data_IF_939086503808
#
_entry.id   IF_939086503808
#
_cell.length_a   1.000
_cell.length_b   1.000
_cell.length_c   1.000
_cell.angle_alpha   90.00
_cell.angle_beta   90.00
_cell.angle_gamma   90.00
#
_symmetry.space_group_name_H-M   'P 1'
#
loop_
_entity.id
_entity.type
_entity.pdbx_description
1 polymer ?
#
# COMPACT_ATOMS: atom_id res chain seq x y z
N UNK A 1 39.53 31.78 10.66
CA UNK A 1 39.09 31.07 9.87
C UNK A 1 38.01 29.83 10.52
N UNK A 2 36.89 29.42 10.35
CA UNK A 2 35.93 28.73 10.91
C UNK A 2 36.51 27.20 10.51
N UNK A 3 36.25 26.16 10.84
CA UNK A 3 35.95 24.88 10.85
C UNK A 3 35.46 23.77 9.54
N UNK A 4 35.85 23.27 8.51
CA UNK A 4 34.80 22.52 7.74
C UNK A 4 34.88 21.18 8.64
N UNK A 5 33.65 20.76 9.29
CA UNK A 5 33.49 19.71 9.26
C UNK A 5 32.26 19.40 8.39
N UNK A 6 32.99 18.27 7.59
CA UNK A 6 32.02 17.94 6.67
C UNK A 6 31.12 16.96 7.02
N UNK A 7 29.36 17.25 6.46
CA UNK A 7 28.24 16.44 6.97
C UNK A 7 28.39 15.00 6.51
N UNK A 8 28.62 14.14 6.74
CA UNK A 8 28.86 12.31 6.34
C UNK A 8 27.71 12.46 5.40
N UNK A 9 27.95 11.27 4.52
CA UNK A 9 26.21 10.26 3.81
C UNK A 9 25.41 10.45 4.43
N UNK A 10 24.23 11.28 4.69
CA UNK A 10 23.21 11.01 5.56
C UNK A 10 22.81 9.34 4.88
N UNK A 11 22.53 9.38 5.79
CA UNK A 11 22.47 7.11 5.71
C UNK A 11 21.08 7.10 5.25
N UNK A 12 20.92 6.46 4.38
CA UNK A 12 20.21 5.69 3.36
C UNK A 12 18.45 6.03 4.37
N UNK A 13 17.42 6.32 3.52
CA UNK A 13 16.49 6.91 4.78
C UNK A 13 16.07 5.40 4.72
N UNK A 14 15.50 4.76 6.15
CA UNK A 14 14.91 3.52 6.26
C UNK A 14 14.38 2.71 5.08
N UNK A 15 13.25 3.45 4.97
CA UNK A 15 12.50 3.21 4.07
C UNK A 15 12.69 2.72 2.72
N UNK A 16 13.51 3.06 2.13
CA UNK A 16 14.18 2.59 0.86
C UNK A 16 14.73 1.83 1.02
N UNK A 17 14.69 0.70 2.15
CA UNK A 17 15.55 -1.08 2.19
C UNK A 17 14.58 -1.66 1.84
N UNK A 18 12.99 -0.99 2.39
CA UNK A 18 11.65 -2.07 2.36
C UNK A 18 11.98 -2.85 1.02
N UNK A 19 11.65 -4.16 1.44
CA UNK A 19 11.60 -5.57 0.61
C UNK A 19 9.92 -5.45 -0.23
N UNK A 20 10.12 -5.82 -2.06
CA UNK A 20 8.92 -5.22 -2.68
C UNK A 20 8.62 -6.82 -2.43
N UNK A 21 7.37 -7.79 -1.80
CA UNK A 21 7.30 -9.20 -2.38
C UNK A 21 5.97 -9.15 -3.33
N UNK A 22 6.14 -9.91 -4.12
CA UNK A 22 4.72 -9.95 -5.24
C UNK A 22 4.47 -12.09 -4.81
N UNK A 23 3.67 -12.59 -4.01
CA UNK A 23 3.28 -13.43 -3.66
C UNK A 23 2.11 -13.75 -5.77
N UNK A 24 2.52 -15.39 -5.40
CA UNK A 24 1.32 -15.71 -6.89
C UNK A 24 1.14 -17.13 -6.64
N UNK A 25 0.02 -17.26 -6.99
CA UNK A 25 -0.39 -19.03 -6.44
C UNK A 25 -0.01 -19.72 -8.30
N UNK A 26 -0.59 -20.79 -8.20
CA UNK A 26 -0.41 -22.01 -9.28
C UNK A 26 -1.34 -21.32 -10.62
N UNK A 27 -2.63 -20.23 -10.14
CA UNK A 27 -3.60 -19.96 -11.20
C UNK A 27 -2.91 -18.56 -11.59
N UNK A 28 -1.93 -17.58 -10.88
CA UNK A 28 -1.92 -16.64 -11.00
C UNK A 28 -2.22 -15.34 -10.66
N UNK A 29 -3.03 -15.61 -9.62
CA UNK A 29 -3.78 -15.42 -8.61
C UNK A 29 -2.32 -14.43 -7.96
N UNK A 30 -2.20 -12.96 -7.46
CA UNK A 30 -1.02 -12.36 -6.87
C UNK A 30 -1.56 -11.13 -5.99
N UNK A 31 -0.63 -11.33 -4.98
CA UNK A 31 -0.30 -10.27 -4.31
C UNK A 31 1.01 -9.51 -4.17
N UNK A 32 0.89 -8.13 -4.04
CA UNK A 32 1.73 -7.40 -3.86
C UNK A 32 1.72 -6.61 -2.41
N UNK A 33 3.26 -6.73 -1.86
CA UNK A 33 3.31 -6.53 -0.48
C UNK A 33 4.65 -5.43 -0.60
N UNK A 34 4.27 -4.08 -0.80
CA UNK A 34 5.14 -3.11 -1.08
C UNK A 34 6.21 -2.76 0.07
N UNK A 35 5.67 -2.94 0.97
CA UNK A 35 6.00 -2.37 2.52
C UNK A 35 6.29 -0.66 2.40
N UNK A 36 7.28 -0.01 2.65
CA UNK A 36 7.34 1.44 3.03
C UNK A 36 8.44 2.26 1.65
N UNK A 37 8.17 1.57 0.41
CA UNK A 37 8.76 2.22 -0.84
C UNK A 37 7.85 3.37 -0.74
N UNK A 38 9.08 4.64 -1.45
CA UNK A 38 8.59 5.62 -1.83
C UNK A 38 8.25 5.81 -3.47
N UNK A 39 8.09 7.03 -4.15
CA UNK A 39 8.23 7.26 -5.41
C UNK A 39 9.51 6.71 -6.25
N UNK A 40 10.89 7.08 -5.50
CA UNK A 40 11.53 6.98 -6.09
C UNK A 40 11.94 5.34 -6.62
N UNK A 41 12.07 4.24 -5.35
CA UNK A 41 11.99 2.57 -5.53
C UNK A 41 10.57 2.61 -6.60
N UNK A 42 9.46 3.09 -6.60
CA UNK A 42 8.32 2.72 -7.28
C UNK A 42 8.50 2.76 -8.54
N UNK A 43 9.40 4.15 -8.65
CA UNK A 43 9.86 4.31 -10.35
C UNK A 43 11.03 3.22 -10.78
N UNK A 44 11.65 2.89 -9.80
CA UNK A 44 12.83 1.82 -10.08
C UNK A 44 12.78 0.77 -10.86
N UNK A 45 11.10 0.29 -9.98
CA UNK A 45 10.30 -0.99 -10.26
C UNK A 45 10.08 -1.25 -11.33
N UNK A 46 9.56 -0.04 -12.00
CA UNK A 46 8.60 0.10 -13.28
C UNK A 46 10.06 0.16 -14.10
N UNK A 47 10.42 0.96 -14.12
CA UNK A 47 11.67 1.43 -15.48
C UNK A 47 12.85 -0.14 -15.42
N UNK A 48 12.98 -1.00 -14.64
CA UNK A 48 13.76 -1.88 -14.52
C UNK A 48 12.60 -3.21 -15.26
N UNK A 49 11.38 -3.05 -15.59
CA UNK A 49 10.50 -3.96 -16.18
C UNK A 49 10.48 -5.18 -14.95
N UNK A 50 10.32 -4.94 -13.78
CA UNK A 50 9.51 -5.52 -12.92
C UNK A 50 7.90 -6.16 -13.21
N UNK A 51 7.94 -7.62 -12.43
CA UNK A 51 6.72 -8.41 -12.57
C UNK A 51 6.03 -7.66 -11.22
N UNK A 52 5.22 -6.57 -11.74
CA UNK A 52 4.27 -6.22 -10.41
C UNK A 52 2.98 -6.12 -10.97
N UNK A 53 2.26 -6.80 -11.77
CA UNK A 53 0.83 -7.00 -11.81
C UNK A 53 0.20 -7.67 -10.56
N UNK A 54 -0.95 -7.41 -9.83
CA UNK A 54 -1.25 -8.29 -8.97
C UNK A 54 -2.77 -8.10 -9.02
N UNK A 55 -3.71 -8.83 -8.09
CA UNK A 55 -5.26 -8.82 -7.77
C UNK A 55 -5.43 -8.08 -6.58
N UNK A 56 -4.29 -7.93 -5.91
CA UNK A 56 -4.40 -7.05 -4.60
C UNK A 56 -3.10 -6.71 -4.03
N UNK A 57 -3.21 -5.17 -3.36
CA UNK A 57 -2.01 -4.26 -3.15
C UNK A 57 -2.16 -4.11 -1.75
N UNK A 58 -1.12 -4.09 -1.01
CA UNK A 58 -1.01 -3.60 0.25
C UNK A 58 -0.40 -2.24 -0.45
N UNK A 59 -1.03 -1.57 0.33
CA UNK A 59 -0.84 0.15 -0.07
C UNK A 59 0.82 0.78 0.33
N UNK A 60 1.79 0.73 -0.51
CA UNK A 60 3.25 1.53 0.07
C UNK A 60 3.01 2.87 1.05
N UNK A 61 3.64 2.09 2.34
CA UNK A 61 3.84 3.65 3.25
C UNK A 61 2.51 4.20 3.78
N UNK A 62 2.24 2.98 4.13
CA UNK A 62 0.33 3.03 4.61
C UNK A 62 -0.64 3.99 4.01
N UNK A 63 -0.11 4.22 2.81
CA UNK A 63 -0.70 5.41 1.49
C UNK A 63 -0.32 7.07 1.95
N UNK A 64 1.18 6.91 2.29
CA UNK A 64 1.63 8.39 2.14
C UNK A 64 2.15 8.64 1.07
N UNK A 65 1.53 10.58 1.09
CA UNK A 65 1.38 11.14 -0.42
C UNK A 65 2.94 10.87 -1.01
N UNK A 66 3.42 10.70 -0.41
CA UNK A 66 5.01 9.84 -1.14
C UNK A 66 5.50 8.49 -1.65
N UNK A 67 3.82 8.26 -1.84
CA UNK A 67 3.83 6.55 -2.22
C UNK A 67 2.75 6.76 -3.20
N UNK A 68 2.75 5.59 -4.02
CA UNK A 68 1.66 5.07 -4.61
C UNK A 68 1.54 5.96 -5.96
N UNK A 69 2.85 6.31 -6.46
CA UNK A 69 2.85 6.92 -8.42
C UNK A 69 1.41 6.56 -8.69
N UNK A 70 1.55 6.98 -9.46
CA UNK A 70 0.64 7.01 -10.97
C UNK A 70 0.70 6.05 -12.06
N UNK A 71 2.22 5.92 -12.39
CA UNK A 71 2.78 4.89 -12.91
C UNK A 71 3.26 3.36 -12.26
N UNK A 72 3.60 3.52 -10.72
CA UNK A 72 3.34 2.63 -9.95
C UNK A 72 2.14 1.86 -10.04
N UNK A 73 1.12 2.43 -9.49
CA UNK A 73 -0.25 1.99 -9.97
C UNK A 73 -0.78 1.37 -11.34
N UNK A 74 -0.53 2.13 -12.77
CA UNK A 74 -0.86 1.64 -13.82
C UNK A 74 0.02 0.25 -14.21
N UNK A 75 1.55 -0.03 -13.18
CA UNK A 75 1.84 -1.28 -13.65
C UNK A 75 1.68 -2.54 -13.06
N UNK A 76 0.88 -1.88 -11.28
CA UNK A 76 0.32 -2.81 -10.71
C UNK A 76 -1.03 -3.09 -10.92
N UNK A 77 -1.61 -2.51 -11.63
CA UNK A 77 -3.08 -2.88 -11.91
C UNK A 77 -3.80 -3.23 -10.63
N UNK A 78 -4.41 -3.09 -9.66
CA UNK A 78 -5.02 -4.16 -8.34
C UNK A 78 -6.18 -3.59 -8.98
N UNK A 79 -7.38 -4.71 -8.38
CA UNK A 79 -8.38 -4.49 -8.03
C UNK A 79 -8.98 -3.96 -6.62
N UNK A 80 -8.07 -4.44 -6.20
CA UNK A 80 -8.43 -3.99 -4.41
C UNK A 80 -7.09 -3.42 -3.51
N UNK A 81 -6.87 -1.94 -2.96
CA UNK A 81 -5.69 -1.56 -2.11
C UNK A 81 -6.10 -1.99 -1.35
N UNK A 82 -5.18 -2.47 -0.09
CA UNK A 82 -5.77 -2.60 1.20
C UNK A 82 -4.70 -1.68 1.88
N UNK A 83 -5.40 -0.70 2.75
CA UNK A 83 -4.98 0.37 3.51
C UNK A 83 -4.51 0.34 4.70
N UNK A 84 -3.44 -0.11 5.27
CA UNK A 84 -3.22 -0.21 6.64
C UNK A 84 -2.85 1.23 7.52
N UNK A 85 -3.65 2.13 7.69
CA UNK A 85 -3.72 3.41 8.38
C UNK A 85 -4.51 3.35 9.49
N UNK A 86 -3.77 3.83 10.78
CA UNK A 86 -4.18 3.90 11.87
C UNK A 86 -6.00 5.02 11.50
N UNK A 87 -6.98 4.92 12.35
CA UNK A 87 -8.18 5.73 12.42
C UNK A 87 -7.51 7.18 12.87
N UNK A 88 -8.25 7.76 12.43
CA UNK A 88 -7.48 9.32 12.19
C UNK A 88 -6.01 9.94 12.84
N UNK A 89 -5.53 8.67 11.63
CA UNK A 89 -3.91 8.98 11.42
C UNK A 89 -3.48 9.78 11.31
N UNK A 90 -2.12 10.32 12.60
CA UNK A 90 -1.52 11.88 12.76
C UNK A 90 -0.99 12.04 11.87
N UNK A 91 -0.60 11.32 11.03
CA UNK A 91 0.04 11.47 9.77
C UNK A 91 -0.32 12.13 8.64
N UNK A 92 -1.85 11.92 8.74
CA UNK A 92 -2.91 11.93 7.53
C UNK A 92 -2.89 10.78 6.31
N UNK A 93 -2.80 9.76 7.11
CA UNK A 93 -2.82 8.68 6.09
C UNK A 93 -3.60 7.84 6.24
N UNK A 94 -4.61 7.11 5.15
CA UNK A 94 -4.23 7.46 3.91
C UNK A 94 -3.99 9.09 3.49
N UNK A 95 -3.30 9.48 2.37
CA UNK A 95 -3.40 11.04 1.94
C UNK A 95 -4.50 11.34 1.12
N UNK A 96 -5.27 11.98 1.25
CA UNK A 96 -6.38 12.54 -0.07
C UNK A 96 -5.90 12.30 -1.25
N UNK A 97 -4.53 12.01 -1.95
CA UNK A 97 -4.02 12.35 -3.07
C UNK A 97 -4.21 11.01 -3.40
N UNK A 98 -3.47 10.18 -2.84
CA UNK A 98 -3.61 8.40 -2.62
C UNK A 98 -4.72 7.90 -2.97
N UNK A 99 -5.56 8.35 -2.49
CA UNK A 99 -7.45 8.07 -2.62
C UNK A 99 -7.63 8.37 -3.84
N UNK A 100 -7.15 9.63 -3.88
CA UNK A 100 -7.34 10.21 -5.64
C UNK A 100 -7.72 9.04 -6.49
N UNK A 101 -5.92 8.96 -6.68
CA UNK A 101 -5.63 8.35 -7.50
C UNK A 101 -5.96 7.12 -7.71
N UNK A 102 -6.15 6.05 -6.89
CA UNK A 102 -7.15 4.84 -6.62
C UNK A 102 -8.34 4.87 -6.98
N UNK A 103 -8.98 5.99 -6.94
CA UNK A 103 -9.90 6.41 -6.86
C UNK A 103 -10.32 6.29 -8.73
N UNK A 104 -9.63 7.43 -9.23
CA UNK A 104 -9.47 7.58 -10.57
C UNK A 104 -9.20 6.50 -11.60
N UNK A 105 -8.89 5.48 -10.95
CA UNK A 105 -8.26 3.83 -11.95
C UNK A 105 -9.49 2.67 -11.25
N UNK A 106 -10.53 3.04 -10.61
CA UNK A 106 -11.70 2.64 -10.25
C UNK A 106 -10.83 0.91 -9.17
N UNK A 107 -9.97 1.46 -8.24
CA UNK A 107 -9.21 0.47 -7.49
C UNK A 107 -9.98 0.45 -5.72
N UNK A 108 -10.96 -0.40 -5.92
CA UNK A 108 -11.63 -0.74 -4.51
C UNK A 108 -10.88 -0.61 -3.27
N UNK A 109 -11.07 0.30 -2.36
CA UNK A 109 -10.15 0.49 -1.03
C UNK A 109 -10.55 -0.08 -0.03
N UNK A 110 -10.03 -0.64 1.11
CA UNK A 110 -9.88 -1.02 1.99
C UNK A 110 -9.11 -0.90 2.86
N UNK A 111 -9.41 -0.12 3.89
CA UNK A 111 -8.94 0.42 5.23
C UNK A 111 -9.03 -0.22 6.40
N UNK A 112 -7.98 -0.58 7.26
CA UNK A 112 -7.92 -1.03 8.43
C UNK A 112 -8.70 -0.60 9.75
N UNK A 113 -8.85 0.56 10.03
CA UNK A 113 -9.74 1.27 10.76
C UNK A 113 -11.19 0.96 10.81
N UNK A 114 -11.97 0.77 9.05
CA UNK A 114 -13.24 0.44 8.83
C UNK A 114 -13.43 -1.55 8.89
N UNK A 115 -12.16 -1.80 8.52
CA UNK A 115 -12.53 -3.44 8.23
C UNK A 115 -11.93 -4.09 9.70
N UNK A 116 -11.13 -3.88 10.25
CA UNK A 116 -10.50 -4.83 11.47
C UNK A 116 -9.29 -5.15 10.67
N UNK A 117 -8.83 -6.72 10.92
CA UNK A 117 -8.59 -7.67 10.24
C UNK A 117 -9.17 -7.60 8.31
N UNK A 118 -8.24 -7.33 7.77
CA UNK A 118 -8.36 -7.88 6.18
C UNK A 118 -7.32 -9.14 5.92
N UNK A 119 -8.53 -10.07 5.00
CA UNK A 119 -8.00 -11.41 4.69
C UNK A 119 -8.39 -11.39 3.48
N UNK A 120 -7.31 -11.86 2.91
CA UNK A 120 -7.05 -12.28 1.28
C UNK A 120 -7.23 -13.60 1.24
N UNK A 121 -7.55 -14.26 0.33
CA UNK A 121 -7.20 -15.57 -1.01
C UNK A 121 -6.83 -15.64 -2.04
N UNK A 122 -5.81 -16.30 -2.06
CA UNK A 122 -5.40 -16.34 -4.35
C UNK A 122 -6.46 -17.56 -4.44
N UNK A 123 -7.43 -18.17 -3.99
CA UNK A 123 -8.17 -19.05 -4.63
C UNK A 123 -10.02 -18.22 -4.63
N UNK A 124 -9.99 -17.38 -3.72
CA UNK A 124 -10.77 -16.09 -4.18
C UNK A 124 -10.28 -14.65 -4.42
N UNK A 125 -9.73 -14.53 -5.32
CA UNK A 125 -8.96 -13.31 -5.78
C UNK A 125 -9.88 -12.18 -5.63
N UNK A 126 -11.04 -11.95 -6.50
CA UNK A 126 -11.90 -11.32 -6.28
C UNK A 126 -12.75 -10.60 -5.21
N UNK A 127 -12.49 -11.31 -3.83
CA UNK A 127 -12.85 -11.16 -2.10
C UNK A 127 -12.16 -10.55 -1.55
N UNK A 128 -12.19 -9.70 -0.67
CA UNK A 128 -11.75 -9.01 0.59
C UNK A 128 -12.72 -9.51 1.70
N UNK A 129 -12.16 -10.14 2.68
CA UNK A 129 -12.95 -10.27 3.90
C UNK A 129 -12.76 -9.23 5.11
N UNK A 130 -13.10 -8.63 5.52
CA UNK A 130 -13.39 -7.79 6.92
C UNK A 130 -13.91 -8.26 8.15
N UNK A 131 -12.87 -8.70 9.06
CA UNK A 131 -13.32 -9.11 10.22
C UNK A 131 -14.46 -8.24 11.45
N UNK A 132 -15.08 -6.57 11.06
CA UNK A 132 -15.29 -5.63 11.67
C UNK A 132 -16.83 -5.96 10.64
N UNK A 133 -17.37 -6.79 9.70
CA UNK A 133 -18.39 -6.67 8.76
C UNK A 133 -18.61 -8.23 8.87
N UNK A 134 -17.74 -9.49 8.89
CA UNK A 134 -18.17 -10.62 9.09
C UNK A 134 -18.16 -11.12 10.35
N UNK A 135 -17.90 -10.16 11.36
CA UNK A 135 -17.95 -11.03 12.58
C UNK A 135 -18.88 -9.58 13.66
N UNK A 136 -19.16 -8.37 13.21
CA UNK A 136 -20.05 -7.63 13.68
C UNK A 136 -21.14 -8.17 14.83
N UNK A 137 -20.59 -7.31 15.80
CA UNK A 137 -21.45 -7.25 16.92
C UNK A 137 -22.52 -6.13 17.50
N UNK A 138 -23.60 -6.39 17.91
CA UNK A 138 -24.52 -5.18 18.12
C UNK A 138 -24.12 -3.96 18.77
N UNK A 139 -22.92 -4.30 19.80
CA UNK A 139 -22.56 -3.37 20.38
C UNK A 139 -21.35 -2.60 19.68
N UNK A 140 -20.47 -2.73 18.45
CA UNK A 140 -19.95 -2.68 17.94
C UNK A 140 -19.92 -1.33 16.95
N UNK A 141 -19.51 -0.16 16.89
CA UNK A 141 -20.18 1.37 16.19
C UNK A 141 -19.26 0.84 14.44
N UNK A 142 -20.03 0.93 13.37
CA UNK A 142 -19.03 1.88 12.63
C UNK A 142 -18.35 3.16 12.68
N UNK A 143 -16.98 3.13 12.29
CA UNK A 143 -16.15 3.66 11.99
C UNK A 143 -17.14 5.05 11.25
N UNK A 144 -17.12 6.22 11.15
CA UNK A 144 -17.74 7.23 10.20
C UNK A 144 -16.64 7.28 9.03
#
# INVERSE_FOLDING_TARGET
LPDTMGKGPQGQRSNALSCVLRVVDAHGAAALLAGDIEAAQEQALVARGAALQADVLLVPHHGSKTSSSAPFLDAVQPRTALVQAAYRSRFGHPAPEVLQRLRERGIAVVESPRCGAATWASAQPDRVGCERQDRMRYWQHPVP
#
